data_IF_335104381206
#
_entry.id   IF_335104381206
#
_cell.length_a   1.000
_cell.length_b   1.000
_cell.length_c   1.000
_cell.angle_alpha   90.00
_cell.angle_beta   90.00
_cell.angle_gamma   90.00
#
_symmetry.space_group_name_H-M   'P 1'
#
loop_
_entity.id
_entity.type
_entity.pdbx_description
1 polymer ?
#
# COMPACT_ATOMS: atom_id res chain seq x y z
N UNK A 1 27.57 15.84 -16.17
CA UNK A 1 28.29 15.35 -15.02
C UNK A 1 27.76 15.20 -13.33
N UNK A 2 27.93 17.10 -12.99
CA UNK A 2 27.40 17.46 -11.80
C UNK A 2 25.82 17.33 -11.13
N UNK A 3 24.85 16.82 -12.49
CA UNK A 3 23.66 16.99 -12.50
C UNK A 3 23.18 15.48 -11.68
N UNK A 4 23.81 14.67 -12.74
CA UNK A 4 23.88 13.25 -12.52
C UNK A 4 24.59 12.46 -11.63
N UNK A 5 25.78 12.99 -10.83
CA UNK A 5 26.60 12.33 -10.11
C UNK A 5 26.43 12.75 -8.82
N UNK A 6 25.92 14.10 -8.99
CA UNK A 6 25.93 14.71 -7.51
C UNK A 6 24.27 15.41 -7.26
N UNK A 7 23.63 16.12 -7.84
CA UNK A 7 22.86 16.17 -7.41
C UNK A 7 21.46 15.24 -7.30
N UNK A 8 21.56 14.72 -7.97
CA UNK A 8 19.72 13.57 -8.57
C UNK A 8 19.84 12.48 -6.95
N UNK A 9 21.28 11.80 -7.14
CA UNK A 9 21.53 11.09 -5.76
C UNK A 9 21.42 11.74 -4.22
N UNK A 10 21.97 13.08 -4.14
CA UNK A 10 21.86 13.56 -3.32
C UNK A 10 20.32 13.96 -2.79
N UNK A 11 19.24 14.89 -3.68
CA UNK A 11 17.84 14.63 -3.61
C UNK A 11 16.92 13.67 -3.27
N UNK A 12 17.44 11.96 -3.92
CA UNK A 12 16.92 10.97 -3.79
C UNK A 12 17.25 10.45 -2.55
N UNK A 13 18.46 11.01 -1.83
CA UNK A 13 18.70 10.70 -0.21
C UNK A 13 18.19 11.39 0.37
N UNK A 14 17.52 12.30 0.31
CA UNK A 14 16.88 13.14 1.41
C UNK A 14 15.48 13.31 1.17
N UNK A 15 14.48 13.09 0.17
CA UNK A 15 13.43 12.81 -0.15
C UNK A 15 12.90 11.55 -0.27
N UNK A 16 11.74 11.31 0.06
CA UNK A 16 11.04 10.30 -0.63
C UNK A 16 10.36 10.37 -2.24
N UNK A 17 9.53 9.48 -2.93
CA UNK A 17 9.67 9.45 -3.89
C UNK A 17 8.75 10.15 -4.58
N UNK A 18 9.76 11.31 -5.43
CA UNK A 18 8.84 12.70 -5.95
C UNK A 18 8.66 12.73 -7.19
N UNK A 19 7.61 13.00 -8.05
CA UNK A 19 7.38 13.31 -9.52
C UNK A 19 8.63 14.02 -9.75
N UNK A 20 9.60 13.99 -10.71
CA UNK A 20 10.63 14.53 -11.22
C UNK A 20 10.46 14.87 -12.56
N UNK A 21 11.05 15.87 -13.51
CA UNK A 21 10.86 16.20 -14.82
C UNK A 21 12.06 16.43 -14.86
N UNK A 22 12.46 16.34 -16.15
CA UNK A 22 13.71 17.35 -16.61
C UNK A 22 13.57 18.37 -17.84
N UNK A 23 14.52 19.31 -17.21
CA UNK A 23 14.29 20.34 -18.55
C UNK A 23 15.21 21.02 -19.48
N UNK A 24 15.71 20.76 -20.20
CA UNK A 24 16.87 21.27 -20.96
C UNK A 24 16.55 22.41 -21.37
N UNK A 25 16.58 23.71 -20.55
CA UNK A 25 16.62 25.07 -20.42
C UNK A 25 17.28 25.54 -21.45
N UNK A 26 17.04 26.70 -22.39
CA UNK A 26 17.78 27.57 -22.94
C UNK A 26 18.27 27.02 -24.30
N UNK A 27 17.40 26.34 -24.92
CA UNK A 27 17.46 26.15 -26.20
C UNK A 27 18.13 26.66 -27.71
N UNK A 28 17.16 28.25 -27.24
CA UNK A 28 17.42 29.64 -27.95
C UNK A 28 18.61 29.38 -28.24
N UNK A 29 20.09 29.27 -27.15
CA UNK A 29 21.54 29.64 -27.33
C UNK A 29 22.04 28.84 -28.01
N UNK A 30 21.73 27.08 -27.73
CA UNK A 30 21.98 26.06 -28.79
C UNK A 30 22.45 26.34 -29.91
N UNK A 31 23.81 25.98 -30.47
CA UNK A 31 24.29 26.13 -31.98
C UNK A 31 23.61 24.71 -32.45
N UNK A 32 22.63 23.60 -31.59
CA UNK A 32 22.41 22.69 -32.35
C UNK A 32 21.41 22.16 -31.44
N UNK A 33 19.99 22.18 -31.74
CA UNK A 33 19.17 21.50 -31.18
C UNK A 33 19.22 19.90 -31.41
N UNK A 34 19.33 19.35 -32.17
CA UNK A 34 19.79 18.41 -32.13
C UNK A 34 20.42 17.39 -31.40
N UNK A 35 21.39 18.20 -31.14
CA UNK A 35 22.74 17.74 -30.28
C UNK A 35 22.12 17.79 -28.64
N UNK A 36 21.06 19.00 -27.96
CA UNK A 36 20.36 19.20 -27.02
C UNK A 36 19.60 18.00 -26.49
N UNK A 37 18.48 17.59 -27.73
CA UNK A 37 17.57 16.85 -27.95
C UNK A 37 18.33 16.07 -27.30
N UNK A 38 19.42 15.23 -28.25
CA UNK A 38 20.34 13.83 -28.06
C UNK A 38 20.83 13.68 -26.42
N UNK A 39 21.30 14.25 -26.01
CA UNK A 39 22.02 14.84 -24.43
C UNK A 39 20.28 14.60 -23.29
N UNK A 40 19.21 15.07 -24.18
CA UNK A 40 18.38 15.24 -22.86
C UNK A 40 17.62 13.93 -23.06
N UNK A 41 17.76 12.98 -24.18
CA UNK A 41 16.69 11.60 -24.38
C UNK A 41 17.99 10.86 -23.73
N UNK A 42 19.04 10.89 -23.55
CA UNK A 42 20.22 9.94 -22.60
C UNK A 42 19.47 10.06 -21.17
N UNK A 43 19.55 11.41 -20.84
CA UNK A 43 19.30 11.86 -19.86
C UNK A 43 17.80 11.31 -19.15
N UNK A 44 16.89 11.07 -19.59
CA UNK A 44 15.44 10.54 -19.58
C UNK A 44 15.75 8.91 -19.10
N UNK A 45 16.61 8.70 -20.31
CA UNK A 45 16.43 7.35 -20.37
C UNK A 45 16.77 7.07 -18.97
N UNK A 46 18.21 7.52 -18.53
CA UNK A 46 19.05 7.05 -17.50
C UNK A 46 17.94 7.14 -16.06
N UNK A 47 17.06 8.42 -15.75
CA UNK A 47 16.26 8.59 -14.97
C UNK A 47 14.78 7.77 -14.69
N UNK A 48 14.50 7.76 -16.13
CA UNK A 48 13.34 6.99 -16.50
C UNK A 48 12.17 8.00 -16.14
N UNK A 49 12.52 9.44 -16.62
CA UNK A 49 11.26 10.46 -16.09
C UNK A 49 11.32 11.10 -17.18
N UNK A 50 10.40 11.92 -17.49
CA UNK A 50 9.64 13.36 -18.57
C UNK A 50 10.59 14.29 -18.64
N UNK A 51 10.95 14.48 -19.75
CA UNK A 51 12.15 15.79 -20.42
C UNK A 51 11.82 16.70 -21.36
N UNK A 52 12.01 17.67 -21.84
CA UNK A 52 11.46 18.70 -22.65
C UNK A 52 12.88 19.45 -22.56
N UNK A 53 13.08 20.14 -23.71
CA UNK A 53 13.66 21.49 -24.23
C UNK A 53 12.77 22.33 -24.19
N UNK A 54 13.20 23.44 -23.22
CA UNK A 54 12.50 24.60 -23.51
C UNK A 54 13.47 25.88 -23.29
N UNK A 55 12.53 27.39 -23.66
CA UNK A 55 13.48 28.26 -23.59
C UNK A 55 12.20 29.89 -22.91
N UNK A 56 12.80 29.79 -21.73
CA UNK A 56 12.26 30.61 -20.96
C UNK A 56 12.21 31.77 -21.83
N UNK A 57 13.01 32.40 -22.66
CA UNK A 57 13.22 33.85 -23.51
C UNK A 57 11.86 33.58 -24.37
N UNK A 58 11.85 32.43 -25.09
CA UNK A 58 10.71 32.49 -26.24
C UNK A 58 9.59 32.30 -25.69
N UNK A 59 9.14 31.39 -24.62
CA UNK A 59 8.25 30.72 -23.73
C UNK A 59 8.02 29.05 -24.76
N UNK A 60 9.40 28.90 -25.44
CA UNK A 60 9.15 27.66 -26.19
C UNK A 60 9.29 26.53 -24.89
N UNK A 61 7.70 25.73 -24.71
CA UNK A 61 7.82 24.45 -23.90
C UNK A 61 7.48 24.69 -22.35
N UNK A 62 7.90 25.79 -22.63
CA UNK A 62 7.88 26.45 -20.15
C UNK A 62 6.43 25.71 -19.97
N UNK A 63 5.07 26.73 -20.70
CA UNK A 63 3.43 25.51 -20.24
C UNK A 63 3.87 24.31 -20.23
N UNK A 64 4.63 23.25 -21.42
CA UNK A 64 4.29 21.86 -21.43
C UNK A 64 5.22 21.30 -20.76
N UNK A 65 6.53 21.61 -19.65
CA UNK A 65 7.27 21.28 -18.72
C UNK A 65 6.46 21.14 -17.22
N UNK A 66 5.69 22.26 -17.20
CA UNK A 66 4.73 22.72 -15.79
C UNK A 66 3.61 21.58 -16.20
N UNK A 67 2.81 21.63 -17.09
CA UNK A 67 1.68 20.74 -17.51
C UNK A 67 1.96 19.62 -16.55
N UNK A 68 3.23 18.87 -17.76
CA UNK A 68 3.87 17.55 -17.58
C UNK A 68 4.03 17.12 -15.87
N UNK A 69 4.69 18.52 -15.05
CA UNK A 69 4.93 18.48 -13.96
C UNK A 69 3.59 17.98 -13.02
N UNK A 70 2.90 19.38 -13.40
CA UNK A 70 1.82 18.83 -12.50
C UNK A 70 0.65 17.64 -12.84
N UNK A 71 0.58 17.38 -13.94
CA UNK A 71 -0.54 15.60 -14.47
C UNK A 71 0.61 14.40 -13.56
N UNK A 72 1.89 14.87 -13.17
CA UNK A 72 2.60 13.65 -12.25
C UNK A 72 2.37 13.92 -11.02
N UNK A 73 1.98 14.94 -10.86
CA UNK A 73 1.64 14.85 -8.69
C UNK A 73 0.49 14.62 -8.87
N UNK A 74 -0.36 14.80 -9.59
CA UNK A 74 -2.05 14.37 -9.50
C UNK A 74 -2.09 12.92 -9.84
N UNK A 75 -1.41 12.35 -10.47
CA UNK A 75 -1.77 10.72 -10.95
C UNK A 75 -0.60 10.00 -9.48
N UNK A 76 -0.21 10.50 -8.57
CA UNK A 76 0.96 10.08 -7.69
C UNK A 76 -0.21 10.31 -6.54
N UNK A 77 -0.84 11.57 -6.52
CA UNK A 77 -2.04 11.67 -5.76
C UNK A 77 -2.69 10.39 -5.85
N UNK A 78 -3.29 10.22 -6.75
CA UNK A 78 -4.56 9.70 -6.71
C UNK A 78 -4.45 8.16 -6.79
N UNK A 79 -2.72 7.55 -7.18
CA UNK A 79 -2.12 6.69 -6.36
C UNK A 79 -2.16 6.33 -5.03
N UNK A 80 -2.32 6.95 -4.54
CA UNK A 80 -1.86 7.00 -2.96
C UNK A 80 -3.30 7.10 -2.69
N UNK A 81 -3.87 8.12 -3.11
CA UNK A 81 -5.60 7.68 -2.86
C UNK A 81 -6.35 6.34 -2.47
N UNK A 82 -6.15 5.88 -3.79
CA UNK A 82 -6.81 4.17 -4.53
C UNK A 82 -6.37 3.42 -3.52
N UNK A 83 -4.57 3.49 -3.64
CA UNK A 83 -4.17 2.56 -2.81
C UNK A 83 -4.37 2.65 -0.76
N UNK A 84 -4.75 4.03 -0.42
CA UNK A 84 -5.90 3.95 0.46
C UNK A 84 -7.16 3.76 0.58
N UNK A 85 -7.44 3.86 -0.07
CA UNK A 85 -9.02 3.29 -0.45
C UNK A 85 -9.07 1.23 -0.40
N UNK A 86 -8.48 1.37 -0.93
CA UNK A 86 -7.45 -0.42 -1.14
C UNK A 86 -7.47 -0.99 0.11
N UNK A 87 -6.79 -0.11 0.89
CA UNK A 87 -6.50 -0.50 2.72
C UNK A 87 -7.58 -0.42 3.34
N UNK A 88 -8.23 0.49 3.56
CA UNK A 88 -9.95 0.47 4.11
C UNK A 88 -10.92 -0.35 3.54
N UNK A 89 -11.04 -0.93 2.48
CA UNK A 89 -12.16 -2.03 2.06
C UNK A 89 -11.15 -3.43 2.29
N UNK A 90 -10.07 -3.38 2.33
CA UNK A 90 -9.15 -4.90 2.95
C UNK A 90 -9.64 -5.02 4.46
N UNK A 91 -9.41 -3.93 5.14
CA UNK A 91 -9.43 -3.45 6.39
C UNK A 91 -11.10 -3.92 6.66
N UNK A 92 -11.94 -3.26 5.69
CA UNK A 92 -13.74 -3.86 6.10
C UNK A 92 -13.74 -5.07 6.04
N UNK A 93 -13.51 -5.81 5.12
CA UNK A 93 -13.33 -7.41 4.35
C UNK A 93 -12.93 -8.68 5.95
N UNK A 94 -11.43 -7.86 6.66
CA UNK A 94 -11.17 -8.53 7.79
C UNK A 94 -12.46 -8.13 8.97
N UNK A 95 -12.69 -7.13 8.99
CA UNK A 95 -13.59 -6.85 10.19
C UNK A 95 -14.98 -7.87 10.05
N UNK A 96 -15.33 -8.19 8.99
CA UNK A 96 -16.67 -9.20 8.59
C UNK A 96 -15.93 -10.23 9.17
N UNK A 97 -14.90 -10.81 8.55
CA UNK A 97 -14.43 -11.88 8.82
C UNK A 97 -14.42 -12.45 10.22
N UNK A 98 -13.50 -11.04 11.16
CA UNK A 98 -13.69 -11.48 12.16
C UNK A 98 -15.01 -11.77 13.20
N UNK A 99 -16.17 -10.81 13.00
CA UNK A 99 -17.16 -10.97 13.61
C UNK A 99 -17.57 -12.54 13.17
N UNK A 100 -17.83 -12.43 11.90
CA UNK A 100 -17.93 -14.18 11.36
C UNK A 100 -17.01 -15.46 12.05
N UNK A 101 -16.11 -15.46 12.41
CA UNK A 101 -15.15 -15.95 13.20
C UNK A 101 -15.72 -16.03 14.79
N UNK A 102 -15.60 -14.65 15.41
CA UNK A 102 -16.68 -14.62 16.89
C UNK A 102 -18.30 -15.44 16.55
N UNK A 103 -18.86 -15.30 16.17
CA UNK A 103 -20.53 -15.72 15.86
C UNK A 103 -20.50 -17.19 15.74
N UNK A 104 -19.58 -17.80 15.17
CA UNK A 104 -19.05 -19.09 15.18
C UNK A 104 -18.46 -19.82 16.22
N UNK A 105 -17.66 -19.06 16.92
CA UNK A 105 -17.05 -19.57 18.55
C UNK A 105 -18.34 -19.68 19.17
N UNK A 106 -19.10 -18.11 19.10
CA UNK A 106 -20.21 -18.27 20.29
C UNK A 106 -21.26 -19.44 20.08
N UNK A 107 -21.42 -19.78 18.84
CA UNK A 107 -22.80 -20.89 18.69
C UNK A 107 -22.25 -22.11 19.29
N UNK A 108 -20.80 -22.40 19.25
CA UNK A 108 -20.22 -23.53 19.57
C UNK A 108 -20.20 -24.01 20.95
N UNK A 109 -19.94 -22.67 21.90
CA UNK A 109 -19.33 -22.29 23.42
C UNK A 109 -20.65 -22.08 24.04
N UNK A 110 -22.07 -22.39 23.97
CA UNK A 110 -22.95 -22.19 24.80
C UNK A 110 -23.67 -20.51 24.13
N UNK A 111 -23.65 -19.89 23.09
CA UNK A 111 -24.18 -18.57 22.91
C UNK A 111 -23.13 -17.66 23.29
N UNK A 112 -23.73 -16.18 23.26
CA UNK A 112 -23.00 -15.30 22.71
C UNK A 112 -22.60 -14.62 24.52
N UNK A 113 -23.08 -14.93 25.40
CA UNK A 113 -23.40 -14.28 26.90
C UNK A 113 -22.21 -15.33 27.84
N UNK A 114 -22.31 -16.22 27.46
CA UNK A 114 -21.00 -17.34 27.61
C UNK A 114 -19.77 -17.40 26.89
N UNK A 115 -20.08 -16.90 25.73
CA UNK A 115 -18.38 -17.36 25.00
C UNK A 115 -17.42 -16.22 24.66
N UNK A 116 -18.18 -14.87 24.98
CA UNK A 116 -17.71 -13.44 24.50
C UNK A 116 -16.50 -13.32 25.15
N UNK A 117 -16.60 -13.60 26.63
CA UNK A 117 -15.25 -13.18 27.58
C UNK A 117 -14.37 -13.66 27.36
N UNK A 118 -14.42 -15.31 26.89
CA UNK A 118 -13.14 -15.77 26.24
C UNK A 118 -12.66 -15.33 24.67
N UNK A 119 -13.52 -15.10 23.82
CA UNK A 119 -13.55 -14.56 22.34
C UNK A 119 -12.52 -13.12 23.10
N UNK A 120 -12.84 -12.49 23.55
CA UNK A 120 -12.59 -11.28 23.89
C UNK A 120 -11.02 -10.93 24.26
N UNK A 121 -10.65 -11.93 25.31
CA UNK A 121 -9.45 -12.66 26.15
C UNK A 121 -8.45 -13.04 24.79
N UNK A 122 -8.84 -14.02 23.92
CA UNK A 122 -8.03 -14.23 22.68
C UNK A 122 -7.82 -13.62 21.60
N UNK A 123 -8.75 -12.73 21.45
CA UNK A 123 -8.62 -11.54 20.51
C UNK A 123 -7.28 -10.37 21.24
N UNK A 124 -7.64 -10.28 22.27
CA UNK A 124 -6.30 -9.14 23.27
C UNK A 124 -5.16 -10.19 23.38
N UNK A 125 -5.18 -11.77 23.66
CA UNK A 125 -4.13 -12.54 23.56
C UNK A 125 -3.45 -12.40 21.96
N UNK A 126 -3.87 -12.34 21.32
CA UNK A 126 -3.41 -12.30 19.58
C UNK A 126 -2.96 -10.79 19.48
N UNK A 127 -3.19 -9.68 20.06
CA UNK A 127 -3.00 -8.50 19.68
C UNK A 127 -3.77 -7.90 18.34
N UNK A 128 -4.93 -8.53 18.50
CA UNK A 128 -5.92 -8.03 17.52
C UNK A 128 -6.76 -6.73 17.28
N UNK A 129 -6.23 -5.68 16.77
CA UNK A 129 -7.07 -4.42 17.06
C UNK A 129 -8.45 -4.83 16.32
N UNK A 130 -9.60 -4.85 16.96
CA UNK A 130 -11.44 -4.74 16.39
C UNK A 130 -11.59 -3.84 15.27
N UNK A 131 -10.74 -2.48 15.38
CA UNK A 131 -10.93 -1.83 14.49
C UNK A 131 -9.93 -1.90 13.18
N UNK A 132 -8.79 -2.56 12.97
CA UNK A 132 -8.35 -2.83 11.93
C UNK A 132 -7.47 -4.25 12.05
N UNK A 133 -8.17 -5.39 12.39
CA UNK A 133 -7.59 -6.40 12.23
C UNK A 133 -7.00 -6.88 11.21
N UNK A 134 -5.54 -7.56 11.23
CA UNK A 134 -4.72 -8.13 10.56
C UNK A 134 -5.11 -9.78 9.92
N UNK A 135 -4.49 -10.12 9.22
CA UNK A 135 -4.95 -11.37 8.62
C UNK A 135 -3.96 -12.02 9.84
N UNK A 136 -2.73 -12.22 9.99
CA UNK A 136 -2.05 -12.74 11.11
C UNK A 136 -2.42 -12.40 12.53
N UNK A 137 -2.99 -11.92 12.34
CA UNK A 137 -3.81 -11.26 13.98
C UNK A 137 -4.41 -12.21 13.90
N UNK A 138 -5.79 -12.14 12.85
CA UNK A 138 -6.93 -13.21 12.69
C UNK A 138 -6.58 -14.17 12.89
N UNK A 139 -5.57 -15.14 12.32
CA UNK A 139 -5.00 -16.88 12.41
C UNK A 139 -4.10 -16.66 13.70
N UNK A 140 -3.77 -16.05 14.84
CA UNK A 140 -2.97 -16.11 15.71
C UNK A 140 -4.56 -16.35 16.76
N UNK A 141 -5.52 -15.49 16.51
CA UNK A 141 -6.57 -15.72 17.24
C UNK A 141 -7.25 -17.29 17.00
N UNK A 142 -7.48 -17.45 15.79
CA UNK A 142 -7.98 -18.75 15.29
C UNK A 142 -6.89 -20.04 16.23
N UNK A 143 -5.88 -19.76 16.26
CA UNK A 143 -5.26 -20.72 17.13
C UNK A 143 -5.28 -20.50 18.62
N UNK A 144 -5.85 -19.76 19.16
CA UNK A 144 -5.73 -19.49 20.76
C UNK A 144 -7.50 -19.67 20.76
N UNK A 145 -7.93 -19.41 20.04
CA UNK A 145 -9.75 -19.89 20.02
C UNK A 145 -9.71 -21.17 19.93
N UNK A 146 -9.04 -22.39 19.08
CA UNK A 146 -9.13 -23.48 19.19
C UNK A 146 -8.05 -23.82 19.99
N UNK A 147 -7.26 -23.51 21.04
CA UNK A 147 -6.70 -23.71 22.20
C UNK A 147 -7.83 -23.88 23.36
N UNK A 148 -8.93 -22.86 23.22
CA UNK A 148 -9.65 -22.59 24.18
C UNK A 148 -10.74 -23.55 24.10
N UNK A 149 -11.26 -24.04 22.94
CA UNK A 149 -12.14 -25.07 22.27
C UNK A 149 -11.72 -26.46 22.74
N UNK A 150 -10.42 -26.56 22.55
CA UNK A 150 -10.20 -28.03 23.34
C UNK A 150 -10.00 -28.48 24.75
N UNK A 151 -10.36 -27.44 25.54
CA UNK A 151 -10.54 -27.70 26.85
C UNK A 151 -11.78 -28.19 27.29
N UNK A 152 -13.18 -28.01 26.41
CA UNK A 152 -14.54 -28.31 26.04
C UNK A 152 -15.15 -29.20 25.09
N UNK A 153 -14.60 -29.35 23.94
CA UNK A 153 -14.55 -30.13 22.94
C UNK A 153 -13.39 -31.14 22.36
N UNK A 154 -14.08 -31.93 21.76
CA UNK A 154 -13.08 -33.12 20.96
C UNK A 154 -12.22 -32.56 19.98
N UNK A 155 -11.03 -33.19 19.86
CA UNK A 155 -9.99 -32.56 18.73
C UNK A 155 -10.49 -32.69 17.58
N UNK A 156 -11.37 -33.38 17.15
CA UNK A 156 -12.37 -33.63 15.48
C UNK A 156 -12.91 -32.74 15.50
N UNK A 157 -13.43 -31.72 16.49
CA UNK A 157 -14.33 -30.62 16.02
C UNK A 157 -13.61 -29.47 16.24
N UNK A 158 -12.78 -29.55 16.99
CA UNK A 158 -11.90 -28.09 17.10
C UNK A 158 -11.16 -27.62 15.66
N UNK A 159 -10.57 -29.34 15.31
CA UNK A 159 -9.65 -28.80 13.89
C UNK A 159 -10.49 -28.58 12.71
N UNK A 160 -11.87 -29.24 12.97
CA UNK A 160 -12.90 -28.62 11.58
C UNK A 160 -13.14 -27.28 11.88
N UNK A 161 -13.82 -26.47 13.32
CA UNK A 161 -13.68 -25.05 13.25
C UNK A 161 -12.88 -24.67 13.22
N UNK A 162 -11.38 -25.08 13.39
CA UNK A 162 -10.40 -24.27 13.17
C UNK A 162 -10.27 -24.29 11.67
N UNK A 163 -10.25 -25.18 10.91
CA UNK A 163 -9.85 -25.17 9.53
C UNK A 163 -10.73 -24.41 8.68
N UNK A 164 -11.90 -24.44 8.78
CA UNK A 164 -13.00 -23.65 8.49
C UNK A 164 -13.09 -22.08 9.05
N UNK A 165 -12.20 -21.51 10.21
CA UNK A 165 -12.38 -20.23 10.18
C UNK A 165 -10.75 -19.72 9.42
N UNK A 166 -9.75 -20.76 9.44
CA UNK A 166 -8.42 -20.12 8.66
C UNK A 166 -9.15 -20.54 6.92
N UNK A 167 -10.49 -21.02 6.63
CA UNK A 167 -10.54 -21.14 5.17
C UNK A 167 -11.39 -19.52 5.16
N UNK A 168 -12.23 -18.72 5.96
CA UNK A 168 -12.71 -17.63 5.63
C UNK A 168 -11.76 -16.30 5.43
N UNK A 169 -10.29 -16.66 6.59
CA UNK A 169 -9.37 -15.66 6.24
C UNK A 169 -8.48 -15.82 4.94
N UNK A 170 -8.19 -17.22 4.44
CA UNK A 170 -7.78 -17.14 3.09
C UNK A 170 -9.20 -16.62 2.58
N UNK A 171 -9.94 -16.73 2.50
CA UNK A 171 -11.41 -16.13 1.09
C UNK A 171 -10.96 -14.56 0.81
N UNK A 172 -10.38 -13.66 1.77
CA UNK A 172 -10.66 -12.34 2.18
C UNK A 172 -9.16 -12.41 1.18
N UNK A 173 -8.18 -12.78 -0.17
CA UNK A 173 -7.49 -12.58 -0.82
C UNK A 173 -7.54 -11.85 -2.21
#
# INVERSE_FOLDING_TARGET
ESLQDYWIPHLMSVTEAMPLVVVGNKVDLSDSRRNAQEALDDLKEVLGVPGFLSSAKTGLNVEVGFLALAKSIVSDLDAKLSARQAVEEAAHEFIVVADQIVMDFCDVMGGHEAAMPIVRQQLMKAGVDVRAPTREGLRLAVDYLAEAESSFRNAADVEASKKKRLGWIKAVA
#
